data_IF_595305554040
#
_entry.id   IF_595305554040
#
_cell.length_a   1.000
_cell.length_b   1.000
_cell.length_c   1.000
_cell.angle_alpha   90.00
_cell.angle_beta   90.00
_cell.angle_gamma   90.00
#
_symmetry.space_group_name_H-M   'P 1'
#
loop_
_entity.id
_entity.type
_entity.pdbx_description
1 polymer ?
#
# COMPACT_ATOMS: atom_id res chain seq x y z
N UNK A 1 6.53 -7.99 2.08
CA UNK A 1 7.08 -6.53 0.64
C UNK A 1 5.17 -6.29 0.57
N UNK A 2 4.84 -5.00 0.54
CA UNK A 2 3.64 -4.73 0.44
C UNK A 2 3.19 -4.71 -1.60
N UNK A 3 2.15 -5.12 -2.43
CA UNK A 3 1.90 -5.04 -3.40
C UNK A 3 0.47 -4.41 -3.49
N UNK A 4 0.28 -3.83 -4.43
CA UNK A 4 -0.75 -3.17 -4.86
C UNK A 4 -1.80 -4.48 -5.63
N UNK A 5 -2.99 -4.32 -5.29
CA UNK A 5 -4.04 -5.88 -5.72
C UNK A 5 -5.26 -5.16 -5.66
N UNK A 6 -6.15 -5.39 -7.06
CA UNK A 6 -7.44 -5.26 -7.58
C UNK A 6 -8.45 -5.99 -6.58
N UNK A 7 -9.42 -5.10 -5.96
CA UNK A 7 -10.46 -5.58 -4.57
C UNK A 7 -11.66 -5.40 -5.25
N UNK A 8 -12.32 -6.16 -6.16
CA UNK A 8 -13.58 -5.79 -6.91
C UNK A 8 -13.34 -4.80 -7.59
N UNK A 9 -14.06 -3.07 -7.06
CA UNK A 9 -13.67 -1.73 -8.27
C UNK A 9 -12.75 -1.32 -7.00
N UNK A 10 -12.18 -1.18 -6.42
CA UNK A 10 -11.43 -1.00 -5.20
C UNK A 10 -9.82 -1.35 -5.58
N UNK A 11 -9.31 -0.91 -4.95
CA UNK A 11 -7.21 -1.10 -5.10
C UNK A 11 -7.26 -1.20 -3.77
N UNK A 12 -6.75 -2.52 -3.20
CA UNK A 12 -5.96 -2.83 -2.00
C UNK A 12 -4.47 -2.98 -2.07
N UNK A 13 -3.96 -2.78 -0.58
CA UNK A 13 -2.70 -3.16 -0.44
C UNK A 13 -2.55 -4.55 0.17
N UNK A 14 -1.89 -5.20 -0.29
CA UNK A 14 -1.90 -6.58 0.47
C UNK A 14 -0.22 -6.87 0.28
N UNK A 15 -0.11 -7.67 1.51
CA UNK A 15 1.41 -8.33 1.52
C UNK A 15 1.81 -9.24 0.52
N UNK A 16 2.76 -8.79 0.35
CA UNK A 16 3.13 -10.21 -1.64
C UNK A 16 3.62 -11.25 -1.13
N UNK A 17 4.02 -11.58 0.04
CA UNK A 17 3.86 -12.91 0.36
C UNK A 17 2.83 -14.02 0.59
N UNK A 18 2.19 -13.17 1.54
CA UNK A 18 1.14 -14.26 1.74
C UNK A 18 -0.42 -13.72 1.61
N UNK A 19 -0.57 -12.58 0.54
CA UNK A 19 -1.44 -12.47 0.10
C UNK A 19 -2.45 -11.65 0.85
N UNK A 20 -2.34 -11.58 2.49
CA UNK A 20 -3.60 -10.67 3.08
C UNK A 20 -3.33 -9.44 2.51
N UNK A 21 -4.54 -8.39 2.59
CA UNK A 21 -4.93 -7.18 2.72
C UNK A 21 -4.19 -6.42 4.11
N UNK A 22 -3.51 -5.22 4.02
CA UNK A 22 -3.38 -5.05 5.07
C UNK A 22 -4.25 -3.82 6.18
N UNK A 23 -3.77 -4.01 7.33
CA UNK A 23 -5.37 -3.28 8.04
C UNK A 23 -4.20 -2.19 8.57
N UNK A 24 -4.48 -1.44 9.07
CA UNK A 24 -4.29 -0.24 9.61
C UNK A 24 -5.16 0.89 10.15
N UNK A 25 -4.70 1.16 11.83
CA UNK A 25 -6.05 1.23 12.62
C UNK A 25 -7.09 1.13 12.85
N UNK A 26 -6.92 -0.37 12.20
CA UNK A 26 -8.57 -1.20 12.43
C UNK A 26 -9.17 -1.18 11.01
N UNK A 27 -8.69 -0.57 9.79
CA UNK A 27 -9.53 -0.33 8.58
C UNK A 27 -8.29 -1.25 7.15
N UNK A 28 -8.91 -1.99 7.03
CA UNK A 28 -8.22 -2.28 4.89
C UNK A 28 -7.87 -1.35 5.02
N UNK A 29 -6.49 -1.29 3.98
CA UNK A 29 -5.88 -0.66 2.87
C UNK A 29 -6.36 -0.56 1.55
N UNK A 30 -7.79 -0.06 1.46
CA UNK A 30 -8.73 0.17 0.27
C UNK A 30 -8.67 0.83 -0.24
N UNK A 31 -8.29 1.45 -1.54
CA UNK A 31 -8.47 2.62 -1.47
C UNK A 31 -9.03 2.67 -3.48
N UNK A 32 -9.87 4.04 -3.66
CA UNK A 32 -10.65 3.86 -4.56
C UNK A 32 -9.93 3.82 -5.69
N UNK A 33 -8.64 4.57 -5.92
CA UNK A 33 -7.67 4.72 -6.95
C UNK A 33 -6.16 3.60 -7.06
N UNK A 34 -5.81 3.46 -8.10
CA UNK A 34 -4.40 2.68 -7.52
C UNK A 34 -3.31 3.65 -7.11
N UNK A 35 -3.34 4.77 -7.70
CA UNK A 35 -2.34 5.93 -6.91
C UNK A 35 -2.32 6.22 -5.31
N UNK A 36 -3.72 6.15 -5.11
CA UNK A 36 -3.52 6.43 -3.69
C UNK A 36 -2.99 4.73 -3.27
N UNK A 37 -3.11 3.15 -3.50
CA UNK A 37 -2.96 2.49 -3.43
C UNK A 37 -1.27 2.51 -3.19
N UNK A 38 -0.95 2.47 -4.68
CA UNK A 38 0.55 2.94 -4.76
C UNK A 38 1.04 3.17 -3.89
N UNK A 39 1.00 4.70 -3.47
CA UNK A 39 1.39 5.93 -2.38
C UNK A 39 1.64 5.15 -1.26
N UNK A 40 0.28 4.24 -0.26
CA UNK A 40 0.31 3.75 0.50
C UNK A 40 1.51 2.06 0.64
N UNK A 41 1.13 1.60 -0.58
CA UNK A 41 2.29 0.47 -0.74
C UNK A 41 3.65 0.69 -0.69
N UNK A 42 4.27 1.54 -1.11
CA UNK A 42 5.42 2.85 -1.04
C UNK A 42 5.74 3.39 -0.07
N UNK A 43 4.78 3.74 0.85
CA UNK A 43 5.18 4.12 2.38
C UNK A 43 5.35 2.77 3.41
N UNK A 44 4.70 1.91 3.18
CA UNK A 44 4.64 0.54 3.69
C UNK A 44 6.10 -0.03 4.19
N UNK A 45 6.26 -0.01 2.65
CA UNK A 45 7.66 -0.80 1.52
C UNK A 45 8.46 0.26 2.93
N UNK A 46 8.51 1.80 2.65
CA UNK A 46 9.79 2.35 3.62
C UNK A 46 9.65 2.12 4.88
N UNK A 47 8.53 1.82 5.79
CA UNK A 47 8.66 1.93 7.16
C UNK A 47 9.27 0.55 7.34
N UNK A 48 9.01 -0.20 6.70
CA UNK A 48 9.60 -1.69 6.41
C UNK A 48 11.14 -1.64 6.27
N UNK A 49 11.36 -1.09 5.23
CA UNK A 49 12.74 -1.44 4.72
C UNK A 49 13.82 -0.17 4.66
N UNK A 50 13.10 0.70 5.29
CA UNK A 50 13.88 2.04 5.39
C UNK A 50 14.14 3.12 4.31
N UNK A 51 13.80 2.17 2.83
CA UNK A 51 13.90 3.12 1.56
C UNK A 51 12.86 3.40 1.61
N UNK A 52 12.74 4.97 1.89
CA UNK A 52 11.82 6.22 1.55
C UNK A 52 12.28 6.16 0.22
N UNK A 53 11.06 6.55 -0.60
CA UNK A 53 11.35 7.65 -1.86
C UNK A 53 11.43 8.66 -1.01
N UNK A 54 12.73 9.82 -1.27
CA UNK A 54 12.52 11.24 -0.61
C UNK A 54 11.87 11.89 -1.39
N UNK A 55 10.37 12.38 -0.64
CA UNK A 55 9.43 13.09 -1.64
C UNK A 55 10.54 14.31 -2.15
N UNK A 56 10.28 14.61 -3.68
CA UNK A 56 10.77 15.59 -3.75
C UNK A 56 9.32 16.60 -3.76
N UNK A 57 10.18 17.37 -2.77
CA UNK A 57 8.84 18.37 -2.30
C UNK A 57 8.27 19.29 -3.54
N UNK A 58 6.68 19.29 -3.86
CA UNK A 58 6.70 20.28 -4.72
C UNK A 58 6.85 21.74 -4.12
#
# INVERSE_FOLDING_TARGET
MAKVVKVGKKYGVAHAITGKILVRKGRRAIFSTRAEATADAEKTRCRVLGICPRKKGK
#
